data_IF_720555089878
#
_entry.id   IF_720555089878
#
_cell.length_a   1.000
_cell.length_b   1.000
_cell.length_c   1.000
_cell.angle_alpha   90.00
_cell.angle_beta   90.00
_cell.angle_gamma   90.00
#
_symmetry.space_group_name_H-M   'P 1'
#
loop_
_entity.id
_entity.type
_entity.pdbx_description
1 polymer ?
#
# COMPACT_ATOMS: atom_id res chain seq x y z
N UNK A 1 24.03 -14.30 -19.41
CA UNK A 1 23.02 -14.08 -19.41
C UNK A 1 22.03 -12.23 -18.30
N UNK A 2 21.91 -11.46 -19.32
CA UNK A 2 21.62 -10.65 -18.13
C UNK A 2 20.09 -10.46 -18.45
N UNK A 3 19.58 -10.62 -17.28
CA UNK A 3 18.27 -10.63 -17.06
C UNK A 3 17.45 -9.03 -17.78
N UNK A 4 16.93 -9.05 -18.57
CA UNK A 4 16.50 -8.05 -19.13
C UNK A 4 15.55 -7.01 -18.03
N UNK A 5 15.85 -6.22 -17.80
CA UNK A 5 15.07 -4.98 -16.96
C UNK A 5 14.02 -4.73 -16.97
N UNK A 6 12.57 -5.23 -16.28
CA UNK A 6 11.33 -5.13 -16.32
C UNK A 6 10.73 -3.84 -16.39
N UNK A 7 11.37 -2.48 -16.05
CA UNK A 7 11.37 -1.18 -16.16
C UNK A 7 12.45 -0.86 -16.85
N UNK A 8 12.19 0.09 -17.79
CA UNK A 8 13.31 0.99 -18.41
C UNK A 8 12.93 2.75 -18.23
N UNK A 9 13.99 3.27 -17.96
CA UNK A 9 13.83 4.85 -17.75
C UNK A 9 14.35 5.38 -19.20
N UNK A 10 12.92 6.05 -19.55
CA UNK A 10 12.89 6.29 -21.01
C UNK A 10 13.29 7.76 -20.86
N UNK A 11 13.84 8.43 -20.05
CA UNK A 11 14.09 9.93 -19.68
C UNK A 11 15.12 10.09 -18.52
N UNK A 12 15.60 11.06 -18.42
CA UNK A 12 16.38 11.92 -17.11
C UNK A 12 17.47 10.49 -16.60
N UNK A 13 18.40 10.79 -15.96
CA UNK A 13 19.50 10.49 -15.43
C UNK A 13 19.50 11.80 -13.97
N UNK A 14 18.44 11.58 -13.11
CA UNK A 14 18.68 12.46 -11.93
C UNK A 14 20.13 13.17 -11.25
N UNK A 15 20.27 14.12 -10.96
CA UNK A 15 21.99 14.50 -10.26
C UNK A 15 21.21 13.57 -9.23
N UNK A 16 22.58 13.44 -7.68
CA UNK A 16 22.79 13.31 -6.70
C UNK A 16 21.66 14.20 -5.46
N UNK A 17 21.86 15.07 -6.17
CA UNK A 17 21.19 16.35 -5.40
C UNK A 17 19.27 16.17 -5.36
N UNK A 18 18.92 15.86 -6.67
CA UNK A 18 17.71 15.61 -7.00
C UNK A 18 17.23 14.28 -6.30
N UNK A 19 17.99 13.35 -6.46
CA UNK A 19 17.23 11.97 -5.56
C UNK A 19 17.45 12.42 -3.92
N UNK A 20 18.13 13.10 -3.44
CA UNK A 20 18.55 13.36 -2.07
C UNK A 20 17.23 14.08 -1.87
N UNK A 21 17.10 15.24 -2.76
CA UNK A 21 15.91 15.93 -2.48
C UNK A 21 14.43 15.41 -2.42
N UNK A 22 14.18 14.20 -3.19
CA UNK A 22 12.93 13.96 -3.20
C UNK A 22 13.38 12.85 -2.01
N UNK A 23 14.07 11.96 -1.39
CA UNK A 23 14.17 11.16 -0.28
C UNK A 23 13.62 11.87 0.83
N UNK A 24 14.12 12.91 1.01
CA UNK A 24 14.02 14.00 2.55
C UNK A 24 12.56 14.39 1.93
N UNK A 25 11.92 14.88 1.07
CA UNK A 25 10.48 14.73 0.85
C UNK A 25 9.62 13.87 1.83
N UNK A 26 10.19 12.96 1.14
CA UNK A 26 8.93 11.51 1.21
C UNK A 26 9.15 11.20 2.56
N UNK A 27 10.31 11.44 3.19
CA UNK A 27 10.84 10.57 4.43
C UNK A 27 10.33 11.87 5.28
N UNK A 28 10.29 13.11 5.10
CA UNK A 28 9.04 14.07 5.91
C UNK A 28 8.05 13.79 5.69
N UNK A 29 7.18 12.75 5.02
CA UNK A 29 5.77 12.70 5.30
C UNK A 29 5.61 12.09 6.70
N UNK A 30 4.71 13.19 7.36
CA UNK A 30 3.90 12.04 8.54
C UNK A 30 3.22 10.53 7.82
N UNK A 31 3.89 9.33 8.97
CA UNK A 31 2.97 8.63 8.57
C UNK A 31 1.57 8.83 8.87
N UNK A 32 0.28 8.38 8.33
CA UNK A 32 -0.91 8.93 8.21
C UNK A 32 -1.05 8.40 10.03
N UNK A 33 -2.05 9.29 10.45
CA UNK A 33 -2.57 8.76 11.63
C UNK A 33 -3.89 7.99 11.40
N UNK A 34 -3.80 6.85 12.07
CA UNK A 34 -5.05 6.29 11.99
C UNK A 34 -6.37 7.15 12.07
N UNK A 35 -6.98 6.97 11.51
CA UNK A 35 -8.12 7.88 11.85
C UNK A 35 -9.15 6.91 12.70
N UNK A 36 -9.60 7.51 13.68
CA UNK A 36 -10.43 6.36 14.83
C UNK A 36 -11.81 5.92 14.05
N UNK A 37 -11.56 4.50 13.92
CA UNK A 37 -13.02 4.19 12.85
C UNK A 37 -13.76 4.77 13.60
N UNK A 38 -14.88 5.07 12.58
CA UNK A 38 -16.09 5.27 12.99
C UNK A 38 -16.88 4.58 13.16
N UNK A 39 -17.50 4.53 14.17
CA UNK A 39 -18.56 3.62 14.40
C UNK A 39 -19.69 3.37 13.93
N UNK A 40 -19.41 2.22 12.55
CA UNK A 40 -21.04 2.22 11.69
C UNK A 40 -21.82 1.40 12.20
N UNK A 41 -23.07 1.63 12.21
CA UNK A 41 -24.62 1.12 12.41
C UNK A 41 -24.10 -0.21 12.17
N UNK A 42 -24.82 -1.10 12.88
CA UNK A 42 -24.97 -2.50 13.35
C UNK A 42 -25.81 -2.78 11.81
N UNK A 43 -26.75 -2.17 11.28
CA UNK A 43 -27.50 -2.60 9.93
C UNK A 43 -26.58 -2.18 8.62
N UNK A 44 -25.61 -0.99 8.81
CA UNK A 44 -25.12 -1.00 7.91
C UNK A 44 -23.66 -1.77 7.58
N UNK A 45 -23.46 -2.45 9.22
CA UNK A 45 -22.59 -3.67 8.88
C UNK A 45 -23.15 -4.55 8.02
N UNK A 46 -24.21 -5.19 8.61
CA UNK A 46 -25.15 -6.40 8.39
C UNK A 46 -25.19 -6.25 6.60
N UNK A 47 -25.05 -5.30 5.96
CA UNK A 47 -24.76 -5.41 4.36
C UNK A 47 -23.74 -5.51 3.59
N UNK A 48 -22.47 -6.02 4.42
CA UNK A 48 -21.02 -5.86 4.08
C UNK A 48 -20.55 -7.32 3.67
N UNK A 49 -20.39 -7.65 2.85
CA UNK A 49 -19.21 -9.37 2.81
C UNK A 49 -18.75 -8.83 4.06
N UNK A 50 -18.06 -10.05 4.62
CA UNK A 50 -17.68 -10.75 5.91
C UNK A 50 -15.98 -10.50 5.13
N UNK A 51 -15.33 -9.57 5.73
CA UNK A 51 -14.22 -9.52 5.47
C UNK A 51 -12.85 -9.82 6.09
N UNK A 52 -11.54 -10.50 5.26
CA UNK A 52 -10.97 -11.12 6.12
C UNK A 52 -10.01 -9.69 6.49
N UNK A 53 -9.52 -9.72 7.56
CA UNK A 53 -8.45 -9.36 7.96
C UNK A 53 -6.97 -8.77 7.26
N UNK A 54 -6.19 -7.95 6.87
CA UNK A 54 -5.29 -7.94 6.74
C UNK A 54 -4.06 -8.68 7.59
N UNK A 55 -3.05 -9.85 6.95
CA UNK A 55 -2.43 -10.17 7.68
C UNK A 55 -1.87 -11.57 7.59
N UNK A 56 -0.94 -12.08 7.86
CA UNK A 56 -0.05 -13.48 7.73
C UNK A 56 -0.95 -14.52 7.08
N UNK A 57 -1.17 -14.98 6.04
CA UNK A 57 -2.18 -15.83 5.73
C UNK A 57 -3.47 -15.41 4.98
N UNK A 58 -3.40 -14.27 5.14
CA UNK A 58 -5.08 -13.31 4.82
C UNK A 58 -4.85 -13.54 3.30
N UNK A 59 -4.11 -13.52 2.25
CA UNK A 59 -4.29 -13.96 0.80
C UNK A 59 -4.58 -15.59 0.56
N UNK A 60 -4.09 -16.14 1.05
CA UNK A 60 -4.21 -17.70 0.96
C UNK A 60 -5.64 -17.85 1.35
N UNK A 61 -6.29 -17.22 2.52
CA UNK A 61 -7.98 -17.47 2.62
C UNK A 61 -8.68 -17.41 2.23
N UNK A 62 -8.59 -15.99 1.18
CA UNK A 62 -9.39 -14.98 0.66
C UNK A 62 -10.09 -16.48 -0.54
N UNK A 63 -9.44 -17.13 -0.87
CA UNK A 63 -9.72 -18.14 -1.72
C UNK A 63 -10.68 -19.27 -1.26
N UNK A 64 -10.38 -19.65 0.10
CA UNK A 64 -11.27 -20.82 0.66
C UNK A 64 -12.87 -20.51 0.55
N UNK A 65 -13.51 -21.76 0.92
CA UNK A 65 -14.83 -21.64 1.28
C UNK A 65 -15.50 -20.94 2.78
N UNK A 66 -15.86 -19.98 3.14
CA UNK A 66 -16.43 -20.00 4.53
C UNK A 66 -17.42 -20.58 4.99
#
# INVERSE_FOLDING_TARGET
MTEQPMIRIERGTPTAEEVAALVAVLSARPAASAEPVAQVSAWWRSGLPAVTAAGPGAWRSSGLPR
#
